data_IF_210411670912
#
_entry.id   IF_210411670912
#
_cell.length_a   1.000
_cell.length_b   1.000
_cell.length_c   1.000
_cell.angle_alpha   90.00
_cell.angle_beta   90.00
_cell.angle_gamma   90.00
#
_symmetry.space_group_name_H-M   'P 1'
#
loop_
_entity.id
_entity.type
_entity.pdbx_description
1 polymer ?
#
# COMPACT_ATOMS: atom_id res chain seq x y z
N UNK A 1 -4.78 -51.15 -12.96
CA UNK A 1 -4.29 -50.22 -11.64
C UNK A 1 -3.22 -49.46 -11.33
N UNK A 2 -3.74 -47.92 -11.97
CA UNK A 2 -2.47 -47.20 -12.32
C UNK A 2 -2.64 -46.09 -10.60
N UNK A 3 -1.27 -45.86 -10.11
CA UNK A 3 -0.97 -45.28 -9.01
C UNK A 3 -1.24 -43.94 -9.44
N UNK A 4 -1.93 -43.06 -8.52
CA UNK A 4 -2.20 -41.66 -8.59
C UNK A 4 -1.21 -41.17 -8.11
N UNK A 5 -0.51 -39.86 -8.31
CA UNK A 5 0.20 -39.15 -7.15
C UNK A 5 -0.15 -37.67 -7.37
N UNK A 6 -0.86 -37.52 -6.00
CA UNK A 6 -0.96 -36.51 -5.56
C UNK A 6 0.46 -35.68 -5.17
N UNK A 7 0.32 -34.33 -6.49
CA UNK A 7 1.40 -33.35 -5.91
C UNK A 7 0.41 -32.49 -5.32
N UNK A 8 1.13 -32.30 -3.86
CA UNK A 8 0.43 -30.71 -2.85
C UNK A 8 1.21 -29.69 -3.63
N UNK A 9 0.90 -29.00 -3.50
CA UNK A 9 1.37 -27.59 -3.74
C UNK A 9 1.69 -26.87 -2.82
N UNK A 10 2.25 -26.98 -1.91
CA UNK A 10 2.48 -25.82 -1.01
C UNK A 10 2.76 -24.29 -0.98
N UNK A 11 1.68 -23.53 -0.74
CA UNK A 11 1.32 -22.12 -1.38
C UNK A 11 2.36 -21.74 0.09
N UNK A 12 3.66 -21.12 0.11
CA UNK A 12 4.28 -20.86 0.85
C UNK A 12 3.81 -19.48 0.79
N UNK A 13 3.02 -18.39 0.90
CA UNK A 13 3.08 -17.29 0.64
C UNK A 13 3.39 -16.35 1.37
N UNK A 14 4.88 -15.82 1.59
CA UNK A 14 5.46 -14.55 2.14
C UNK A 14 4.29 -13.76 2.28
N UNK A 15 3.83 -13.49 3.11
CA UNK A 15 3.71 -12.49 3.99
C UNK A 15 4.34 -11.00 3.93
N UNK A 16 4.53 -10.28 3.16
CA UNK A 16 4.89 -9.05 3.09
C UNK A 16 4.10 -7.84 4.26
N UNK A 17 4.13 -7.66 5.40
CA UNK A 17 3.87 -6.99 6.40
C UNK A 17 3.35 -5.26 5.87
N UNK A 18 2.38 -5.00 5.28
CA UNK A 18 1.86 -3.72 4.98
C UNK A 18 2.56 -2.72 6.11
N UNK A 19 3.11 -1.94 6.58
CA UNK A 19 3.59 -1.24 7.56
C UNK A 19 2.60 -0.24 7.78
N UNK A 20 1.21 -0.42 8.80
CA UNK A 20 0.32 0.77 8.63
C UNK A 20 1.13 2.11 9.45
N UNK A 21 0.90 2.98 8.78
CA UNK A 21 0.96 4.19 9.09
C UNK A 21 -0.11 4.32 9.28
N UNK A 22 -0.57 4.20 10.44
CA UNK A 22 -1.69 5.13 11.21
C UNK A 22 -1.47 6.60 11.33
N UNK A 23 -2.53 7.35 10.59
CA UNK A 23 -2.69 8.92 10.96
C UNK A 23 -2.25 9.63 11.94
N UNK A 24 -1.11 10.43 12.26
CA UNK A 24 -0.93 10.77 13.44
C UNK A 24 -2.06 11.41 14.26
N UNK A 25 -2.58 11.34 15.55
CA UNK A 25 -3.26 11.89 16.12
C UNK A 25 -2.00 12.47 17.67
N UNK A 26 -1.15 13.24 17.43
CA UNK A 26 -0.56 13.94 18.41
C UNK A 26 -1.39 14.51 19.44
N UNK A 27 -1.72 13.45 20.40
CA UNK A 27 -1.80 13.59 22.21
C UNK A 27 -0.88 14.12 22.74
N UNK A 28 -0.76 15.55 22.86
CA UNK A 28 -0.02 16.22 23.84
C UNK A 28 -0.39 15.76 25.28
N UNK A 29 0.28 14.66 25.87
CA UNK A 29 -0.26 15.14 26.87
C UNK A 29 1.14 15.20 28.03
N UNK A 30 1.05 16.39 28.86
CA UNK A 30 2.28 16.67 29.67
C UNK A 30 2.08 15.53 31.33
N UNK A 31 3.33 14.66 31.07
CA UNK A 31 3.77 14.18 32.05
C UNK A 31 4.90 12.96 31.45
N UNK A 32 5.99 12.86 31.60
CA UNK A 32 7.24 12.87 32.79
C UNK A 32 8.45 13.44 32.44
N UNK A 33 8.21 14.76 33.76
CA UNK A 33 9.39 15.59 33.74
C UNK A 33 10.19 14.72 34.64
N UNK A 34 10.84 13.76 34.18
CA UNK A 34 12.32 13.06 35.03
C UNK A 34 12.59 11.63 34.83
N UNK A 35 13.44 11.48 33.92
CA UNK A 35 14.41 10.57 33.63
C UNK A 35 15.82 10.97 33.02
N UNK A 36 16.20 12.28 33.71
CA UNK A 36 17.72 12.54 33.53
C UNK A 36 19.06 12.16 34.50
N UNK A 37 19.57 10.63 34.16
CA UNK A 37 21.17 10.78 34.48
C UNK A 37 21.97 9.16 33.88
N UNK A 38 21.92 9.98 32.75
CA UNK A 38 22.81 9.30 31.64
C UNK A 38 23.25 10.03 30.56
N UNK A 39 23.04 11.22 30.99
CA UNK A 39 23.80 12.64 29.63
C UNK A 39 24.50 12.46 29.35
N UNK A 40 25.66 11.61 28.68
CA UNK A 40 26.78 11.60 28.00
C UNK A 40 27.02 10.81 26.85
N UNK A 41 26.50 11.34 25.63
CA UNK A 41 26.52 11.27 24.34
C UNK A 41 25.24 11.83 23.54
N UNK A 42 24.77 12.75 23.67
CA UNK A 42 23.58 13.29 23.04
C UNK A 42 23.80 14.77 22.94
N UNK A 43 25.01 15.37 23.09
CA UNK A 43 25.38 17.05 22.62
C UNK A 43 26.38 16.99 21.98
N UNK A 44 27.09 15.88 21.04
CA UNK A 44 28.01 16.20 19.81
C UNK A 44 27.72 15.68 18.54
N UNK A 45 26.30 16.92 17.83
CA UNK A 45 26.61 16.81 16.28
C UNK A 45 25.59 17.16 15.72
N UNK A 46 25.72 19.12 16.41
CA UNK A 46 24.59 19.76 15.56
C UNK A 46 25.82 20.84 14.79
N UNK A 47 26.71 19.64 14.34
CA UNK A 47 27.46 20.30 13.33
C UNK A 47 28.03 19.46 12.29
N UNK A 48 27.53 18.30 12.14
CA UNK A 48 27.55 17.36 10.76
C UNK A 48 27.25 18.02 9.84
N UNK A 49 28.41 17.92 8.71
CA UNK A 49 28.30 18.38 7.78
C UNK A 49 27.14 18.07 6.88
N UNK A 50 26.22 18.67 5.98
CA UNK A 50 25.77 17.59 5.27
C UNK A 50 26.30 16.91 4.30
N UNK A 51 26.16 15.50 4.18
CA UNK A 51 26.88 14.73 3.29
C UNK A 51 25.68 14.88 1.89
N UNK A 52 26.69 15.31 1.13
CA UNK A 52 26.42 15.20 -0.81
C UNK A 52 26.39 14.41 -1.75
N UNK A 53 25.24 13.24 -1.18
CA UNK A 53 25.49 11.84 -2.34
C UNK A 53 24.80 11.97 -4.03
N UNK A 54 25.14 11.33 -4.73
CA UNK A 54 24.95 11.25 -6.09
C UNK A 54 24.37 9.95 -6.55
N UNK A 55 22.87 9.91 -6.74
CA UNK A 55 21.66 8.79 -7.00
C UNK A 55 21.79 8.81 -8.27
N UNK A 56 20.74 7.81 -8.28
CA UNK A 56 20.06 7.33 -9.42
C UNK A 56 18.79 6.90 -9.47
N UNK A 57 17.57 7.34 -9.88
CA UNK A 57 16.39 7.67 -9.37
C UNK A 57 15.93 5.87 -10.27
N UNK A 58 15.68 4.88 -9.39
CA UNK A 58 15.23 3.45 -9.93
C UNK A 58 14.01 3.16 -9.75
N UNK A 59 13.27 3.25 -8.82
CA UNK A 59 11.55 3.17 -8.73
C UNK A 59 11.16 3.30 -7.71
N UNK A 60 9.74 3.30 -7.38
CA UNK A 60 8.90 3.79 -6.55
C UNK A 60 7.80 2.55 -6.43
N UNK A 61 7.82 2.42 -4.82
CA UNK A 61 7.05 1.41 -4.45
C UNK A 61 6.45 1.56 -3.35
N UNK A 62 5.14 1.97 -3.06
CA UNK A 62 3.81 1.39 -1.73
C UNK A 62 4.77 2.87 -0.75
N UNK A 63 5.42 4.22 -1.14
CA UNK A 63 5.57 5.29 -0.62
C UNK A 63 7.10 5.54 -0.65
N UNK A 64 8.33 4.21 -1.07
CA UNK A 64 9.61 4.33 -1.34
C UNK A 64 10.14 4.79 -1.95
N UNK A 65 10.77 5.16 -2.00
CA UNK A 65 12.06 5.39 -3.46
C UNK A 65 13.53 4.15 -3.46
N UNK A 66 13.52 3.87 -4.42
CA UNK A 66 14.74 2.95 -4.93
C UNK A 66 15.76 4.05 -5.27
N UNK A 67 16.35 4.07 -4.66
CA UNK A 67 17.92 5.20 -5.26
C UNK A 67 19.33 4.59 -5.12
N UNK A 68 19.97 4.08 -6.49
CA UNK A 68 21.58 3.25 -6.85
C UNK A 68 22.34 4.78 -6.86
N UNK A 69 23.35 4.34 -5.83
CA UNK A 69 24.30 5.04 -5.08
C UNK A 69 25.33 4.71 -6.52
N UNK A 70 25.47 5.86 -6.81
CA UNK A 70 26.46 6.24 -7.98
C UNK A 70 28.35 6.25 -7.81
N UNK A 71 28.57 6.57 -6.10
CA UNK A 71 29.66 6.42 -5.62
C UNK A 71 30.11 4.65 -5.47
N UNK A 72 28.95 4.64 -4.83
CA UNK A 72 29.60 3.12 -3.97
C UNK A 72 28.78 1.56 -4.76
N UNK A 73 27.79 2.24 -5.38
CA UNK A 73 27.34 1.42 -6.46
C UNK A 73 26.19 0.65 -5.97
N UNK A 74 25.92 0.27 -4.85
CA UNK A 74 24.67 -0.19 -4.51
C UNK A 74 23.52 0.46 -4.06
N UNK A 75 22.43 -0.87 -3.76
CA UNK A 75 21.14 0.34 -3.79
C UNK A 75 20.46 0.65 -2.22
N UNK A 76 20.10 1.92 -1.84
CA UNK A 76 18.82 2.37 -0.94
C UNK A 76 17.56 2.76 -0.87
N UNK A 77 17.25 2.94 -0.03
CA UNK A 77 16.09 3.30 -0.04
C UNK A 77 15.46 4.72 0.88
N UNK A 78 14.36 5.82 0.65
CA UNK A 78 13.84 6.26 1.40
C UNK A 78 12.46 6.40 1.21
N UNK A 79 12.18 6.90 2.75
CA UNK A 79 10.45 7.63 1.91
C UNK A 79 10.71 8.47 0.27
N UNK A 80 9.78 8.58 -0.18
CA UNK A 80 8.54 9.65 -1.09
C UNK A 80 9.18 11.06 -0.89
N UNK A 81 9.91 11.75 -1.06
CA UNK A 81 9.68 12.97 -0.50
C UNK A 81 8.39 13.92 -0.59
N UNK A 82 7.78 14.30 0.59
CA UNK A 82 6.62 14.93 0.45
C UNK A 82 7.21 16.86 0.13
N UNK A 83 8.27 17.12 0.79
CA UNK A 83 8.17 19.10 1.07
C UNK A 83 10.08 18.99 0.46
N UNK A 84 10.50 18.08 0.28
CA UNK A 84 11.82 17.79 0.03
C UNK A 84 12.87 17.95 -1.32
N UNK A 85 11.75 17.75 -2.31
CA UNK A 85 12.22 17.52 -3.54
C UNK A 85 12.21 18.74 -4.48
N UNK A 86 13.71 18.95 -5.10
CA UNK A 86 13.35 20.48 -5.79
C UNK A 86 14.42 20.35 -7.16
N UNK A 87 13.85 21.26 -8.03
CA UNK A 87 14.96 20.95 -9.32
C UNK A 87 15.75 21.58 -9.36
N UNK A 88 16.48 21.83 -10.24
CA UNK A 88 18.49 22.77 -10.62
C UNK A 88 18.21 24.04 -10.19
N UNK A 89 17.07 24.61 -9.93
CA UNK A 89 16.67 25.95 -9.94
C UNK A 89 16.02 26.75 -8.34
N UNK A 90 15.89 25.17 -7.99
CA UNK A 90 15.19 25.13 -6.58
C UNK A 90 13.86 25.47 -6.38
N UNK A 91 13.05 25.10 -7.07
CA UNK A 91 12.14 25.09 -7.25
C UNK A 91 11.41 23.90 -6.87
N UNK A 92 10.10 23.72 -5.83
CA UNK A 92 9.32 22.73 -5.73
C UNK A 92 9.45 21.43 -6.88
N UNK A 93 9.13 20.52 -6.83
CA UNK A 93 9.03 19.46 -7.94
C UNK A 93 7.73 18.32 -7.18
N UNK A 94 6.88 17.85 -8.11
CA UNK A 94 6.10 16.65 -7.98
C UNK A 94 7.03 15.32 -7.97
N UNK A 95 6.78 14.83 -7.04
CA UNK A 95 7.63 13.34 -6.93
C UNK A 95 7.49 12.56 -8.25
N UNK A 96 5.67 12.78 -8.64
CA UNK A 96 5.26 12.24 -9.76
C UNK A 96 6.22 12.22 -11.10
N UNK A 97 6.96 13.85 -11.34
CA UNK A 97 7.78 13.85 -12.47
C UNK A 97 8.92 13.48 -12.47
N UNK A 98 9.55 12.65 -11.03
CA UNK A 98 10.69 11.53 -11.98
C UNK A 98 10.51 10.35 -12.03
N UNK A 99 11.23 10.49 -12.91
CA UNK A 99 11.11 9.44 -14.26
C UNK A 99 12.78 8.53 -14.01
N UNK A 100 12.11 6.93 -14.13
CA UNK A 100 13.58 5.87 -13.84
C UNK A 100 15.11 6.58 -14.82
N UNK A 101 16.37 6.83 -13.97
CA UNK A 101 17.26 6.93 -14.77
C UNK A 101 17.29 8.85 -14.30
N UNK A 102 16.43 9.08 -13.86
CA UNK A 102 17.04 10.66 -13.39
C UNK A 102 18.08 10.49 -12.48
N UNK A 103 18.82 12.07 -12.77
CA UNK A 103 19.62 11.96 -11.73
C UNK A 103 19.74 12.89 -10.52
N UNK A 104 20.38 12.40 -9.61
CA UNK A 104 19.78 13.52 -7.77
C UNK A 104 20.65 13.48 -7.42
N UNK A 105 20.90 14.44 -6.45
CA UNK A 105 21.88 14.75 -5.69
C UNK A 105 20.89 14.93 -4.72
N UNK A 106 21.47 13.81 -3.49
CA UNK A 106 20.33 13.55 -1.73
C UNK A 106 21.59 14.35 -1.42
N UNK A 107 21.05 15.43 -0.37
CA UNK A 107 21.73 16.24 1.02
C UNK A 107 21.21 15.17 2.19
N UNK A 108 21.59 15.02 3.48
CA UNK A 108 21.54 15.30 4.07
C UNK A 108 22.26 14.91 5.47
N UNK A 109 22.06 13.77 6.64
CA UNK A 109 23.45 13.52 7.35
C UNK A 109 23.88 12.51 7.35
N UNK A 110 23.58 11.90 6.43
CA UNK A 110 25.10 10.75 6.01
C UNK A 110 24.67 9.76 6.72
N UNK A 111 23.53 9.03 7.44
CA UNK A 111 23.27 7.93 8.21
C UNK A 111 22.45 7.44 7.56
N UNK A 112 23.07 6.32 6.79
CA UNK A 112 22.39 5.03 6.47
C UNK A 112 22.13 4.20 7.46
N UNK A 113 20.69 3.42 7.89
CA UNK A 113 20.50 2.24 9.01
C UNK A 113 20.93 1.13 8.13
N UNK A 114 21.52 -0.06 9.18
CA UNK A 114 21.98 -1.09 9.08
C UNK A 114 20.84 -2.06 8.14
N UNK A 115 20.86 -1.96 7.20
CA UNK A 115 19.28 -3.05 6.76
C UNK A 115 19.61 -2.79 5.09
N UNK A 116 18.96 -3.96 4.28
CA UNK A 116 18.52 -4.74 3.13
C UNK A 116 18.00 -4.57 2.53
N UNK A 117 17.34 -3.23 1.65
CA UNK A 117 18.65 -2.59 0.70
C UNK A 117 18.72 -1.55 2.67
N UNK A 118 19.93 -0.81 1.98
CA UNK A 118 19.97 0.39 3.24
C UNK A 118 19.30 1.65 3.23
N UNK A 119 18.75 1.99 4.21
CA UNK A 119 17.77 2.98 4.84
C UNK A 119 18.02 4.86 5.14
N UNK A 120 18.20 5.36 4.21
CA UNK A 120 18.69 6.77 4.46
C UNK A 120 16.83 7.73 4.94
N UNK A 121 16.83 7.75 6.12
CA UNK A 121 15.59 8.55 7.32
C UNK A 121 16.54 9.94 6.82
N UNK A 122 17.57 10.64 6.88
CA UNK A 122 18.11 11.21 7.47
C UNK A 122 18.38 12.20 6.28
N UNK A 123 17.79 12.77 5.11
CA UNK A 123 17.76 13.18 4.44
C UNK A 123 16.82 14.78 4.65
N UNK A 124 17.60 15.81 4.39
CA UNK A 124 17.49 17.16 4.45
C UNK A 124 16.57 17.29 3.01
N UNK A 125 17.67 17.23 2.01
CA UNK A 125 17.10 18.18 0.65
C UNK A 125 17.16 16.17 -0.43
N UNK A 126 16.31 16.93 -1.68
CA UNK A 126 16.93 15.97 -2.46
C UNK A 126 16.75 16.86 -4.13
N UNK A 127 17.52 16.84 -4.92
CA UNK A 127 17.64 17.60 -6.22
C UNK A 127 17.83 16.93 -7.48
N UNK A 128 16.74 17.41 -8.60
CA UNK A 128 16.88 16.77 -9.46
C UNK A 128 18.07 17.53 -10.28
N UNK A 129 19.50 16.89 -10.45
CA UNK A 129 19.97 17.97 -11.65
C UNK A 129 20.38 17.57 -12.72
N UNK A 130 19.42 16.52 -13.12
CA UNK A 130 19.73 16.17 -14.79
C UNK A 130 18.82 14.90 -15.05
N UNK A 131 17.71 15.36 -16.24
CA UNK A 131 17.22 14.21 -16.63
C UNK A 131 18.38 12.98 -16.90
N UNK A 132 17.73 11.80 -16.95
CA UNK A 132 18.51 10.52 -17.66
C UNK A 132 17.66 10.03 -18.18
N UNK A 133 18.11 8.66 -18.75
CA UNK A 133 17.22 7.29 -19.29
C UNK A 133 17.24 6.46 -18.77
N UNK A 134 16.74 5.55 -19.02
CA UNK A 134 16.68 4.00 -18.51
C UNK A 134 17.99 3.02 -18.27
N UNK A 135 18.40 3.11 -19.93
CA UNK A 135 20.13 3.10 -19.95
C UNK A 135 20.72 3.19 -19.11
N UNK A 136 20.92 4.44 -18.43
CA UNK A 136 21.60 5.01 -17.42
C UNK A 136 21.70 4.06 -15.92
N UNK A 137 20.20 3.21 -15.47
CA UNK A 137 19.83 2.88 -14.99
C UNK A 137 19.91 1.31 -14.31
N UNK A 138 20.25 1.16 -15.76
CA UNK A 138 20.27 -1.15 -16.41
C UNK A 138 21.30 -1.43 -15.34
N UNK A 139 22.79 -0.98 -14.72
CA UNK A 139 23.24 -0.95 -13.86
C UNK A 139 22.77 -1.48 -12.61
N UNK A 140 21.96 -1.32 -12.30
CA UNK A 140 21.43 -1.68 -10.99
C UNK A 140 20.25 -2.58 -11.17
N UNK A 141 19.47 -3.16 -12.69
CA UNK A 141 18.86 -3.63 -12.70
C UNK A 141 18.58 -5.10 -11.80
N UNK A 142 19.40 -5.56 -12.19
CA UNK A 142 19.95 -7.25 -11.61
C UNK A 142 20.00 -6.96 -9.76
N UNK A 143 20.31 -6.28 -9.68
CA UNK A 143 20.49 -5.83 -7.86
C UNK A 143 18.86 -5.40 -7.19
N UNK A 144 18.30 -4.34 -7.87
CA UNK A 144 16.57 -3.96 -8.04
C UNK A 144 15.62 -5.24 -8.21
N UNK A 145 16.36 -6.25 -8.99
CA UNK A 145 14.93 -7.27 -9.13
C UNK A 145 14.83 -8.15 -8.26
N UNK A 146 16.12 -8.44 -7.15
CA UNK A 146 16.49 -9.55 -6.19
C UNK A 146 15.70 -8.28 -4.71
N UNK A 147 16.03 -7.29 -4.79
CA UNK A 147 15.15 -6.41 -3.73
C UNK A 147 13.88 -6.33 -3.78
N UNK A 148 13.39 -5.86 -4.96
CA UNK A 148 11.96 -5.44 -5.49
C UNK A 148 11.67 -6.76 -6.61
N UNK A 149 11.48 -8.10 -6.43
CA UNK A 149 10.81 -8.44 -7.55
C UNK A 149 9.63 -7.80 -8.02
N UNK A 150 9.60 -8.35 -9.52
CA UNK A 150 8.56 -7.72 -10.15
C UNK A 150 7.21 -8.55 -9.74
N UNK A 151 6.26 -7.51 -9.64
CA UNK A 151 4.82 -7.81 -9.39
C UNK A 151 4.50 -8.74 -10.30
N UNK A 152 3.91 -10.05 -9.38
CA UNK A 152 3.33 -11.16 -10.31
C UNK A 152 2.12 -10.55 -10.87
N UNK A 153 2.24 -10.60 -12.41
CA UNK A 153 1.14 -9.35 -13.22
C UNK A 153 -0.18 -10.51 -12.78
N UNK A 154 -0.22 -11.71 -13.09
CA UNK A 154 -1.44 -12.94 -12.65
C UNK A 154 -2.13 -12.84 -11.60
N UNK A 155 -1.47 -12.15 -10.22
CA UNK A 155 -1.79 -11.46 -9.01
C UNK A 155 -3.21 -10.92 -9.07
N UNK A 156 -4.04 -11.39 -8.55
CA UNK A 156 -5.36 -10.65 -8.54
C UNK A 156 -5.00 -9.04 -6.83
N UNK A 157 -5.61 -8.34 -7.11
CA UNK A 157 -5.32 -7.24 -6.32
C UNK A 157 -6.37 -7.96 -4.87
N UNK A 158 -5.90 -7.34 -3.52
CA UNK A 158 -6.50 -7.75 -1.98
C UNK A 158 -6.78 -6.48 -1.68
N UNK A 159 -8.25 -6.15 -1.12
CA UNK A 159 -8.40 -5.12 -0.31
C UNK A 159 -8.57 -5.52 1.31
N UNK A 160 -7.35 -5.12 2.13
CA UNK A 160 -7.63 -4.60 3.31
C UNK A 160 -8.66 -3.46 3.70
N UNK A 161 -9.23 -3.64 4.89
CA UNK A 161 -10.25 -2.73 5.63
C UNK A 161 -9.65 -2.34 6.77
N UNK A 162 -9.21 -1.16 6.96
CA UNK A 162 -8.12 -0.96 8.16
C UNK A 162 -9.13 0.38 9.19
N UNK A 163 -9.35 0.40 10.42
CA UNK A 163 -10.11 0.96 11.68
C UNK A 163 -9.91 1.15 12.54
N UNK A 164 -10.14 2.34 13.60
CA UNK A 164 -9.55 2.49 14.65
C UNK A 164 -10.52 1.83 15.77
N UNK A 165 -10.54 0.96 16.80
CA UNK A 165 -11.37 1.08 17.85
C UNK A 165 -11.16 1.37 18.99
N UNK A 166 -11.40 1.76 20.09
CA UNK A 166 -10.75 2.39 21.43
C UNK A 166 -9.70 2.40 22.07
N UNK A 167 -9.24 0.77 21.73
CA UNK A 167 -8.05 0.34 22.39
C UNK A 167 -7.11 -0.42 21.63
N UNK A 168 -7.56 -0.29 19.97
CA UNK A 168 -6.94 -0.89 18.89
C UNK A 168 -6.88 -0.34 17.51
N UNK A 169 -5.74 -0.62 16.66
CA UNK A 169 -5.83 -0.27 15.08
C UNK A 169 -6.33 -1.63 14.88
N UNK A 170 -7.21 -1.79 13.89
CA UNK A 170 -7.63 -3.24 13.73
C UNK A 170 -7.54 -3.14 12.06
N UNK A 171 -6.82 -3.94 11.29
CA UNK A 171 -6.88 -4.71 9.81
C UNK A 171 -7.47 -6.29 9.91
N UNK A 172 -8.65 -5.98 8.79
CA UNK A 172 -9.16 -7.36 8.27
C UNK A 172 -9.39 -7.25 7.04
N UNK A 173 -9.10 -8.22 6.21
CA UNK A 173 -8.94 -8.62 4.73
C UNK A 173 -10.33 -8.53 4.20
N UNK A 174 -10.92 -7.71 2.97
CA UNK A 174 -12.04 -7.79 2.90
C UNK A 174 -12.14 -9.85 1.79
N UNK A 175 -13.17 -10.18 1.74
CA UNK A 175 -13.77 -11.67 0.94
C UNK A 175 -13.36 -10.76 -0.41
N UNK A 176 -12.94 -11.24 -1.32
CA UNK A 176 -12.77 -11.35 -2.84
C UNK A 176 -13.51 -11.70 -3.70
N UNK A 177 -14.66 -11.62 -4.40
CA UNK A 177 -15.77 -11.37 -5.08
C UNK A 177 -15.59 -12.20 -6.54
N UNK A 178 -16.30 -11.44 -7.28
CA UNK A 178 -16.07 -12.00 -8.54
C UNK A 178 -15.01 -10.74 -9.73
N UNK A 179 -14.47 -11.05 -10.32
CA UNK A 179 -13.38 -10.18 -11.20
C UNK A 179 -13.06 -10.61 -12.43
N UNK A 180 -12.47 -9.58 -13.13
CA UNK A 180 -12.04 -9.86 -14.33
C UNK A 180 -11.12 -9.29 -14.80
N UNK A 181 -9.91 -10.28 -15.11
CA UNK A 181 -8.34 -9.49 -15.18
C UNK A 181 -7.98 -9.95 -16.39
N UNK A 182 -6.72 -8.90 -16.84
CA UNK A 182 -6.17 -9.37 -18.21
C UNK A 182 -4.67 -9.05 -17.95
N UNK A 183 -4.19 -9.91 -18.18
CA UNK A 183 -2.31 -9.64 -17.73
C UNK A 183 -1.56 -10.75 -19.52
N UNK A 184 -0.16 -10.21 -18.86
CA UNK A 184 0.63 -10.85 -20.27
C UNK A 184 1.86 -11.76 -19.55
N UNK A 185 1.36 -13.03 -19.47
CA UNK A 185 2.54 -14.00 -19.09
C UNK A 185 4.01 -14.47 -19.50
N UNK A 186 4.73 -14.88 -18.68
CA UNK A 186 6.33 -14.80 -19.25
C UNK A 186 6.44 -15.10 -20.31
N UNK A 187 5.91 -16.02 -21.22
CA UNK A 187 5.93 -16.09 -22.84
C UNK A 187 5.23 -15.16 -23.57
N UNK A 188 5.25 -13.61 -23.01
CA UNK A 188 4.49 -12.82 -23.81
C UNK A 188 2.76 -12.75 -24.25
N UNK A 189 2.25 -13.98 -23.94
CA UNK A 189 1.02 -14.17 -24.61
C UNK A 189 -0.14 -13.41 -23.25
N UNK A 190 -0.80 -12.65 -23.87
CA UNK A 190 -2.12 -12.26 -23.34
C UNK A 190 -3.01 -12.87 -23.01
N UNK A 191 -3.37 -12.82 -21.29
CA UNK A 191 -4.12 -14.14 -20.78
C UNK A 191 -5.68 -13.01 -20.44
N UNK A 192 -6.81 -13.48 -20.20
CA UNK A 192 -7.80 -12.86 -19.41
C UNK A 192 -8.67 -14.12 -18.59
N UNK A 193 -8.53 -13.88 -17.43
CA UNK A 193 -9.23 -14.62 -16.31
C UNK A 193 -10.11 -13.83 -15.89
N UNK A 194 -11.57 -14.53 -15.48
CA UNK A 194 -13.12 -14.04 -15.78
C UNK A 194 -13.23 -15.19 -14.53
N UNK A 195 -13.87 -14.44 -13.41
CA UNK A 195 -14.25 -15.63 -12.06
C UNK A 195 -15.41 -14.70 -12.13
N UNK A 196 -17.06 -15.50 -12.01
CA UNK A 196 -17.91 -15.30 -11.52
C UNK A 196 -18.21 -15.25 -10.11
N UNK A 197 -18.93 -14.19 -9.44
CA UNK A 197 -19.53 -14.46 -7.92
C UNK A 197 -20.70 -14.56 -8.00
N UNK A 198 -21.57 -15.01 -7.13
CA UNK A 198 -23.12 -14.60 -6.42
C UNK A 198 -23.34 -13.55 -6.33
N UNK A 199 -24.18 -13.00 -6.28
CA UNK A 199 -24.71 -12.21 -5.78
C UNK A 199 -24.41 -11.55 -3.96
N UNK A 200 -23.70 -10.52 -3.22
CA UNK A 200 -22.75 -10.27 -2.45
C UNK A 200 -23.81 -10.81 -0.95
N UNK A 201 -25.45 -11.02 -1.14
CA UNK A 201 -25.66 -11.62 -0.07
C UNK A 201 -26.36 -13.09 0.12
N UNK A 202 -25.59 -13.41 -1.04
CA UNK A 202 -25.34 -14.90 -1.13
C UNK A 202 -24.02 -15.65 -1.23
N UNK A 203 -23.01 -14.68 -0.28
CA UNK A 203 -21.98 -15.41 -0.65
C UNK A 203 -22.05 -15.74 0.86
N UNK A 204 -21.01 -16.88 0.68
CA UNK A 204 -21.42 -18.44 2.04
C UNK A 204 -20.09 -17.87 2.91
N UNK A 205 -19.10 -17.12 2.42
CA UNK A 205 -18.59 -16.48 3.55
C UNK A 205 -18.06 -15.21 3.30
N UNK A 206 -18.16 -14.12 4.24
CA UNK A 206 -17.71 -13.08 4.25
C UNK A 206 -17.09 -12.20 5.25
N UNK A 207 -16.00 -11.50 5.11
CA UNK A 207 -15.54 -11.23 6.36
C UNK A 207 -16.34 -10.65 7.73
N UNK A 208 -16.22 -10.88 8.40
CA UNK A 208 -16.50 -9.71 9.39
C UNK A 208 -15.95 -8.67 10.08
N UNK A 209 -16.44 -7.65 10.05
CA UNK A 209 -15.96 -6.40 10.68
C UNK A 209 -16.70 -6.28 12.14
N UNK A 210 -16.21 -6.57 13.31
CA UNK A 210 -16.46 -6.07 14.70
C UNK A 210 -15.97 -5.26 15.00
N UNK A 211 -17.17 -3.97 15.24
CA UNK A 211 -17.14 -2.77 15.82
C UNK A 211 -17.12 -2.20 17.30
N UNK A 212 -16.23 -2.20 18.41
CA UNK A 212 -16.79 -2.32 19.83
C UNK A 212 -17.40 -1.17 19.98
N UNK A 213 -17.62 0.10 19.00
CA UNK A 213 -17.91 1.42 19.65
C UNK A 213 -19.88 1.50 20.11
N UNK A 214 -20.08 2.56 20.67
CA UNK A 214 -21.73 2.69 21.31
C UNK A 214 -22.16 3.24 19.81
N UNK A 215 -21.56 3.94 18.61
CA UNK A 215 -22.63 4.48 17.66
C UNK A 215 -22.63 3.74 16.81
N UNK A 216 -21.99 2.48 16.28
CA UNK A 216 -22.61 1.49 15.64
C UNK A 216 -21.66 1.69 14.25
N UNK A 217 -20.78 2.47 14.64
CA UNK A 217 -20.10 3.18 12.74
C UNK A 217 -18.95 3.53 13.14
N UNK A 218 -17.85 3.55 12.02
CA UNK A 218 -16.80 3.40 11.76
C UNK A 218 -16.51 4.37 10.63
N UNK A 219 -15.02 4.75 10.37
CA UNK A 219 -14.21 5.17 9.44
C UNK A 219 -13.76 3.74 9.28
N UNK A 220 -13.95 3.45 7.64
CA UNK A 220 -13.13 2.64 7.05
C UNK A 220 -12.26 2.84 6.06
N UNK A 221 -10.77 2.88 6.08
CA UNK A 221 -9.60 3.40 5.20
C UNK A 221 -9.89 1.78 4.47
N UNK A 222 -9.29 2.06 3.22
CA UNK A 222 -9.43 1.00 2.06
C UNK A 222 -8.01 0.65 1.32
N UNK A 223 -6.96 0.01 2.09
CA UNK A 223 -5.75 -0.18 1.55
C UNK A 223 -5.53 -1.30 0.41
N UNK A 224 -5.54 -0.95 -0.53
CA UNK A 224 -5.25 -1.97 -1.77
C UNK A 224 -3.94 -2.63 -1.76
N UNK A 225 -3.65 -4.01 -2.26
CA UNK A 225 -2.55 -4.17 -2.86
C UNK A 225 -1.92 -3.56 -3.90
N UNK A 226 -2.75 -2.97 -4.73
CA UNK A 226 -2.54 -2.10 -5.89
C UNK A 226 -3.31 -1.25 -5.96
N UNK A 227 -2.75 -0.44 -6.40
CA UNK A 227 -3.91 0.99 -6.56
C UNK A 227 -4.94 0.98 -7.51
N UNK A 228 -5.98 1.29 -7.13
CA UNK A 228 -7.44 1.35 -8.33
C UNK A 228 -7.25 2.99 -8.57
N UNK A 229 -7.67 2.41 -10.34
CA UNK A 229 -8.01 3.97 -10.93
C UNK A 229 -9.18 4.46 -10.23
N UNK A 230 -10.21 3.78 -9.86
CA UNK A 230 -11.26 4.04 -9.45
C UNK A 230 -12.67 2.73 -8.34
N UNK A 231 -13.15 3.88 -7.46
CA UNK A 231 -13.69 2.84 -6.28
C UNK A 231 -15.13 3.11 -6.10
N UNK A 232 -16.13 1.90 -5.90
CA UNK A 232 -17.75 2.49 -5.83
C UNK A 232 -17.97 1.31 -4.76
N UNK A 233 -18.73 1.62 -3.69
CA UNK A 233 -19.46 1.11 -2.81
C UNK A 233 -21.23 1.32 -2.55
N UNK A 234 -21.64 -0.29 -2.34
CA UNK A 234 -23.15 -0.09 -2.23
C UNK A 234 -23.04 -0.93 -0.89
N UNK A 235 -23.78 -1.07 -0.21
CA UNK A 235 -24.66 -1.44 1.48
C UNK A 235 -25.84 -2.41 0.99
N UNK A 236 -26.38 -3.37 1.64
CA UNK A 236 -27.53 -4.03 1.82
C UNK A 236 -27.57 -4.52 3.58
N UNK A 237 -28.89 -3.86 3.97
CA UNK A 237 -29.45 -4.46 5.19
C UNK A 237 -28.76 -6.32 5.24
N UNK A 238 -28.14 -6.55 6.55
CA UNK A 238 -27.54 -8.05 6.50
C UNK A 238 -28.27 -9.05 6.85
N UNK A 239 -29.36 -8.46 7.52
CA UNK A 239 -30.80 -9.31 7.62
C UNK A 239 -31.87 -9.84 6.14
N UNK A 240 -31.27 -9.40 5.47
CA UNK A 240 -31.63 -9.71 4.03
C UNK A 240 -30.81 -11.63 3.47
N UNK A 241 -29.68 -10.95 4.24
CA UNK A 241 -28.24 -12.13 3.66
C UNK A 241 -29.65 -13.62 4.16
N UNK A 242 -28.93 -14.66 2.60
CA UNK A 242 -29.68 -15.64 2.79
C UNK A 242 -31.33 -15.61 2.58
N UNK A 243 -32.14 -14.70 2.43
CA UNK A 243 -33.58 -14.52 2.11
C UNK A 243 -33.21 -15.25 0.75
N UNK A 244 -34.80 -15.73 0.07
CA UNK A 244 -34.65 -16.41 -1.24
C UNK A 244 -35.30 -15.49 -2.20
N UNK A 245 -34.52 -14.65 -3.46
CA UNK A 245 -34.62 -13.61 -4.07
C UNK A 245 -35.27 -13.84 -5.10
N UNK A 246 -36.71 -14.57 -5.36
CA UNK A 246 -36.95 -15.44 -6.41
C UNK A 246 -37.48 -14.34 -8.37
N UNK A 247 -37.88 -12.58 -7.27
CA UNK A 247 -37.91 -11.97 -7.96
C UNK A 247 -36.76 -10.55 -8.88
N UNK A 248 -35.87 -10.89 -8.02
CA UNK A 248 -34.65 -10.43 -8.35
C UNK A 248 -34.06 -10.13 -7.07
N UNK A 249 -32.48 -9.21 -7.37
CA UNK A 249 -32.15 -9.06 -6.28
C UNK A 249 -32.61 -7.52 -5.65
N UNK A 250 -32.42 -7.97 -4.22
CA UNK A 250 -33.09 -6.22 -4.11
C UNK A 250 -31.56 -4.78 -4.16
N UNK A 251 -31.85 -3.68 -4.49
CA UNK A 251 -31.08 -2.69 -4.84
C UNK A 251 -30.73 -1.93 -3.85
N UNK A 252 -29.39 -2.00 -4.24
CA UNK A 252 -28.20 -1.72 -3.22
C UNK A 252 -28.46 -0.28 -2.86
N UNK A 253 -27.98 0.30 -1.51
CA UNK A 253 -27.56 1.45 -1.52
C UNK A 253 -26.26 2.16 -1.53
N UNK A 254 -26.37 3.38 -2.24
CA UNK A 254 -24.93 3.71 -2.73
C UNK A 254 -24.38 4.19 -1.85
N UNK A 255 -23.20 4.19 -1.28
CA UNK A 255 -22.20 4.36 -0.13
C UNK A 255 -21.11 4.77 -1.11
N UNK A 256 -21.19 6.46 0.12
CA UNK A 256 -19.76 7.66 -0.66
C UNK A 256 -18.52 6.61 0.00
N UNK A 257 -17.50 6.90 -1.06
CA UNK A 257 -16.34 6.58 -1.28
C UNK A 257 -15.66 8.20 -1.51
N UNK A 258 -14.50 8.31 -0.53
CA UNK A 258 -13.92 9.19 -0.46
C UNK A 258 -12.50 9.01 -1.28
N UNK A 259 -11.96 10.02 -1.71
CA UNK A 259 -10.30 9.59 -1.89
C UNK A 259 -9.51 10.97 -1.59
N UNK A 260 -9.14 10.96 -0.79
CA UNK A 260 -7.81 12.13 -0.56
C UNK A 260 -6.33 11.85 -0.57
N UNK A 261 -5.51 11.22 0.79
CA UNK A 261 -4.41 10.38 0.62
C UNK A 261 -4.32 9.28 0.20
N UNK A 262 -5.89 8.42 0.95
CA UNK A 262 -6.25 6.98 0.45
C UNK A 262 -8.20 6.67 0.02
N UNK A 263 -7.88 5.96 0.04
CA UNK A 263 -9.34 5.24 -0.40
C UNK A 263 -10.25 5.35 0.69
N UNK A 264 -11.36 5.69 0.84
CA UNK A 264 -12.01 5.66 2.48
C UNK A 264 -14.00 5.01 2.47
N UNK A 265 -14.28 5.08 3.47
CA UNK A 265 -15.84 4.92 3.74
C UNK A 265 -15.78 5.75 4.84
N UNK A 266 -16.34 7.00 4.95
CA UNK A 266 -16.96 7.24 6.47
C UNK A 266 -18.18 6.91 6.79
N UNK A 267 -18.19 6.37 8.02
CA UNK A 267 -19.05 6.00 9.05
C UNK A 267 -19.50 4.81 8.51
N UNK A 268 -19.11 3.74 8.23
CA UNK A 268 -19.60 2.53 7.76
C UNK A 268 -20.54 1.73 9.24
N UNK A 269 -21.60 1.65 8.90
CA UNK A 269 -22.48 1.32 9.68
C UNK A 269 -22.55 -0.48 10.06
N UNK A 270 -22.41 -0.60 11.79
CA UNK A 270 -22.97 -2.07 11.29
C UNK A 270 -24.42 -2.44 11.58
N UNK A 271 -24.75 -4.02 11.19
CA UNK A 271 -25.96 -4.67 10.45
C UNK A 271 -26.08 -4.44 9.25
N UNK A 272 -24.51 -3.87 8.21
CA UNK A 272 -24.68 -4.01 7.21
C UNK A 272 -23.75 -4.56 6.25
N UNK A 273 -24.07 -5.12 4.82
CA UNK A 273 -22.69 -5.43 4.43
C UNK A 273 -22.84 -4.81 3.15
N UNK A 274 -21.62 -4.46 2.88
CA UNK A 274 -20.97 -4.04 2.12
C UNK A 274 -20.45 -4.40 0.46
N UNK A 275 -20.66 -3.92 -0.73
CA UNK A 275 -19.86 -4.62 -1.74
C UNK A 275 -18.90 -3.38 -2.15
N UNK A 276 -17.85 -3.63 -2.52
CA UNK A 276 -16.94 -2.84 -2.77
C UNK A 276 -16.30 -2.86 -4.18
N UNK A 277 -16.52 -2.54 -5.26
CA UNK A 277 -16.19 -2.60 -7.05
C UNK A 277 -14.72 -1.71 -7.03
N UNK A 278 -13.84 -2.38 -7.44
CA UNK A 278 -12.47 -2.04 -7.96
C UNK A 278 -12.16 -1.87 -9.26
N UNK A 279 -11.62 -0.85 -9.74
CA UNK A 279 -11.30 -0.82 -11.04
C UNK A 279 -10.15 -0.50 -11.03
N UNK A 280 -8.94 -1.09 -12.00
CA UNK A 280 -7.49 -1.12 -12.13
C UNK A 280 -7.52 -0.73 -13.20
N UNK A 281 -6.05 -0.89 -14.27
CA UNK A 281 -5.75 -0.91 -15.32
C UNK A 281 -5.77 -2.41 -15.77
N UNK A 282 -5.38 -3.45 -15.52
CA UNK A 282 -5.99 -4.76 -15.89
C UNK A 282 -7.34 -5.11 -15.60
N UNK A 283 -8.25 -4.55 -14.79
CA UNK A 283 -9.51 -4.97 -14.72
C UNK A 283 -10.08 -4.79 -14.14
N UNK A 284 -11.00 -5.43 -13.62
CA UNK A 284 -12.04 -4.88 -12.20
C UNK A 284 -12.05 -6.40 -10.96
N UNK A 285 -12.71 -5.60 -10.02
CA UNK A 285 -12.67 -6.91 -8.59
C UNK A 285 -13.95 -6.21 -8.48
N UNK A 286 -14.74 -7.28 -7.34
CA UNK A 286 -15.68 -7.18 -6.21
C UNK A 286 -14.84 -7.47 -4.72
N UNK A 287 -15.28 -7.10 -3.86
CA UNK A 287 -14.63 -7.42 -2.75
C UNK A 287 -15.65 -6.94 -1.73
N UNK A 288 -16.28 -8.20 -0.35
CA UNK A 288 -17.56 -7.91 0.45
C UNK A 288 -16.87 -7.68 1.57
N UNK A 289 -18.02 -7.52 2.49
CA UNK A 289 -17.81 -7.75 4.22
C UNK A 289 -18.73 -7.21 4.99
N UNK A 290 -18.88 -7.99 5.99
CA UNK A 290 -19.79 -7.13 7.07
C UNK A 290 -19.72 -6.52 7.96
N UNK A 291 -20.24 -5.93 8.45
CA UNK A 291 -19.52 -4.84 9.50
C UNK A 291 -21.13 -4.89 10.65
N UNK A 292 -20.26 -5.39 11.93
CA UNK A 292 -21.13 -6.14 12.89
C UNK A 292 -20.85 -5.25 14.71
N UNK A 293 -21.62 -5.42 14.96
CA UNK A 293 -21.35 -4.90 16.59
C UNK A 293 -21.36 -5.92 17.47
#
# INVERSE_FOLDING_TARGET
MKKENAVIFGVTGVVVAAVLIGGGIYMKTERDRNLNADTESAAEDSNRAEEVQKAIFLAEDSGLWYLGDLEHGNIYVTHTPSDTLYDENGNAIDPSEIKKGDFLQVEGDGIMLNSYPGQYPGISRIMRISGGTEADAEKFDEELSQILPEKDPSEIPFLNLCYTQPNAQVTAMATQGGYTWSYVDEDGNGQNVVADSAFILEWTELSDLNIENDEGKTDLELVFSEEPDSVTAERWPAEDRGQNFGNGYPEGESVSVEHAESWSIPGAEAGYIYEVDAVFENGTVSYGFEVKK
#
